data_IF_423247643104
#
_entry.id   IF_423247643104
#
_cell.length_a   1.000
_cell.length_b   1.000
_cell.length_c   1.000
_cell.angle_alpha   90.00
_cell.angle_beta   90.00
_cell.angle_gamma   90.00
#
_symmetry.space_group_name_H-M   'P 1'
#
loop_
_entity.id
_entity.type
_entity.pdbx_description
1 polymer ?
#
# COMPACT_ATOMS: atom_id res chain seq x y z
N UNK A 1 -14.50 -21.89 -1.68
CA UNK A 1 -14.69 -20.75 -0.45
C UNK A 1 -12.85 -21.14 0.38
N UNK A 2 -11.78 -20.15 -0.24
CA UNK A 2 -12.07 -18.77 -0.24
C UNK A 2 -11.16 -18.00 -0.80
N UNK A 3 -11.59 -17.17 -2.35
CA UNK A 3 -10.70 -16.05 -2.41
C UNK A 3 -10.15 -15.36 -1.71
N UNK A 4 -9.35 -15.72 -0.40
CA UNK A 4 -9.18 -14.41 0.41
C UNK A 4 -8.51 -13.07 -0.28
N UNK A 5 -9.50 -12.29 0.24
CA UNK A 5 -8.73 -10.60 -1.00
C UNK A 5 -7.42 -10.34 -0.71
N UNK A 6 -6.43 -9.51 -1.67
CA UNK A 6 -5.13 -9.41 -1.80
C UNK A 6 -5.56 -8.11 -0.69
N UNK A 7 -4.42 -8.34 -0.38
CA UNK A 7 -3.53 -7.36 1.39
C UNK A 7 -2.87 -6.24 0.48
N UNK A 8 -3.49 -5.14 0.91
CA UNK A 8 -2.42 -3.60 0.79
C UNK A 8 -2.56 -3.37 1.72
N UNK A 9 -0.75 -2.90 1.96
CA UNK A 9 -0.64 -2.52 2.93
C UNK A 9 0.30 -0.61 3.19
N UNK A 10 -0.25 0.25 3.60
CA UNK A 10 0.20 1.30 3.29
C UNK A 10 1.01 1.49 4.56
N UNK A 11 1.87 2.36 4.08
CA UNK A 11 3.39 2.69 5.44
C UNK A 11 2.61 3.51 6.18
N UNK A 12 3.33 3.61 7.54
CA UNK A 12 3.22 4.76 8.86
C UNK A 12 2.96 5.98 8.80
N UNK A 13 2.59 6.65 7.76
CA UNK A 13 2.35 8.09 7.22
C UNK A 13 3.15 8.99 7.43
N UNK A 14 4.28 8.60 8.84
CA UNK A 14 4.68 9.41 9.46
C UNK A 14 5.76 11.07 9.04
N UNK A 15 4.98 12.10 8.72
CA UNK A 15 5.34 13.35 8.25
C UNK A 15 6.13 13.55 7.13
N UNK A 16 5.39 12.84 6.17
CA UNK A 16 5.29 12.75 4.57
C UNK A 16 4.27 13.36 3.17
N UNK A 17 4.05 13.81 2.60
CA UNK A 17 3.23 14.07 1.63
C UNK A 17 3.10 12.40 1.09
N UNK A 18 4.16 11.46 0.46
CA UNK A 18 4.03 10.19 0.66
C UNK A 18 3.63 9.43 0.97
N UNK A 19 3.52 9.51 2.50
CA UNK A 19 2.98 8.29 3.28
C UNK A 19 1.62 8.90 3.34
N UNK A 20 0.68 10.06 2.43
CA UNK A 20 -0.92 10.27 2.45
C UNK A 20 -1.11 9.60 1.45
N UNK A 21 -0.28 10.11 0.25
CA UNK A 21 -0.51 9.53 -1.12
C UNK A 21 -0.70 7.89 -1.16
N UNK A 22 0.41 7.33 -0.37
CA UNK A 22 0.29 5.85 0.12
C UNK A 22 -1.11 5.50 1.08
N UNK A 23 -1.65 5.80 2.00
CA UNK A 23 -2.70 5.49 2.38
C UNK A 23 -4.56 5.65 1.59
N UNK A 24 -3.97 7.02 0.98
CA UNK A 24 -5.08 7.37 -0.74
C UNK A 24 -5.06 6.20 -0.95
N UNK A 25 -3.44 6.13 -2.34
CA UNK A 25 -4.04 4.59 -3.21
C UNK A 25 -4.69 3.63 -2.14
N UNK A 26 -3.98 3.33 -1.26
CA UNK A 26 -4.58 1.54 -0.47
C UNK A 26 -6.37 2.25 -0.85
N UNK A 27 -6.76 3.52 0.18
CA UNK A 27 -8.00 3.61 0.26
C UNK A 27 -8.72 3.36 -1.04
N UNK A 28 -8.37 4.15 -1.98
CA UNK A 28 -8.91 3.90 -3.52
C UNK A 28 -9.38 2.07 -3.78
N UNK A 29 -8.34 1.81 -3.53
CA UNK A 29 -8.13 0.29 -3.95
C UNK A 29 -9.16 -0.60 -2.99
N UNK A 30 -9.10 -0.31 -1.26
CA UNK A 30 -10.13 -1.52 -0.59
C UNK A 30 -11.10 -0.87 0.08
N UNK A 31 -11.75 0.40 -0.48
CA UNK A 31 -12.82 1.07 0.66
C UNK A 31 -13.83 1.55 -1.36
N UNK A 32 -12.81 1.66 -2.31
CA UNK A 32 -13.80 2.60 -3.70
C UNK A 32 -13.89 1.27 -4.49
N UNK A 33 -13.03 1.42 -5.39
CA UNK A 33 -12.44 0.76 -7.07
C UNK A 33 -12.59 -0.94 -6.56
N UNK A 34 -11.99 -1.52 -5.64
CA UNK A 34 -11.92 -2.57 -5.63
C UNK A 34 -12.19 -3.71 -4.26
N UNK A 35 -13.08 -3.20 -3.47
CA UNK A 35 -13.06 -3.34 -2.07
C UNK A 35 -14.00 -4.56 -2.22
N UNK A 36 -13.83 -5.50 -3.01
CA UNK A 36 -14.37 -6.86 -3.48
C UNK A 36 -13.31 -7.93 -3.21
N UNK A 37 -12.21 -7.17 -3.97
CA UNK A 37 -10.55 -7.84 -4.27
C UNK A 37 -9.80 -7.56 -3.50
N UNK A 38 -9.77 -6.38 -2.70
CA UNK A 38 -8.46 -5.88 -2.10
C UNK A 38 -8.90 -5.21 -0.55
N UNK A 39 -8.18 -5.62 -0.04
CA UNK A 39 -8.09 -5.47 1.89
C UNK A 39 -7.15 -4.58 2.51
N UNK A 40 -7.00 -4.10 3.66
CA UNK A 40 -5.98 -3.64 4.39
C UNK A 40 -5.74 -4.01 5.53
N UNK A 41 -4.29 -4.13 6.01
CA UNK A 41 -3.91 -4.52 7.52
C UNK A 41 -3.17 -3.35 8.14
N UNK A 42 -3.88 -3.67 9.46
CA UNK A 42 -3.01 -2.71 10.27
C UNK A 42 -2.12 -2.84 10.45
N UNK A 43 -0.97 -1.72 10.16
CA UNK A 43 0.47 -2.18 10.18
C UNK A 43 0.72 -2.81 11.51
N UNK A 44 0.48 -1.74 12.83
CA UNK A 44 0.80 -1.64 14.52
C UNK A 44 0.49 -3.05 14.72
N UNK A 45 -0.82 -4.15 14.43
CA UNK A 45 -0.55 -5.15 13.80
C UNK A 45 0.18 -6.19 13.58
N UNK A 46 1.03 -6.64 12.63
CA UNK A 46 2.20 -6.90 12.20
C UNK A 46 3.43 -6.53 13.25
N UNK A 47 3.56 -5.34 13.58
CA UNK A 47 4.97 -5.15 14.55
C UNK A 47 4.28 -5.35 16.28
N UNK A 48 3.19 -5.84 16.37
CA UNK A 48 2.70 -6.31 17.75
C UNK A 48 2.76 -8.23 17.52
N UNK A 49 3.18 -8.61 16.26
CA UNK A 49 3.18 -10.23 16.01
C UNK A 49 1.76 -10.62 16.72
N UNK A 50 0.38 -9.90 15.96
CA UNK A 50 -0.54 -10.51 15.94
C UNK A 50 -0.51 -11.68 15.04
N UNK A 51 -1.00 -12.86 15.81
CA UNK A 51 -1.25 -13.89 15.00
C UNK A 51 -2.52 -14.12 13.55
N UNK A 52 -3.59 -14.22 14.40
CA UNK A 52 -5.16 -13.42 13.44
C UNK A 52 -4.50 -12.57 11.97
N UNK A 53 -3.44 -11.49 12.23
CA UNK A 53 -3.29 -11.42 11.03
C UNK A 53 -2.02 -11.49 10.19
N UNK A 54 -0.89 -12.17 10.74
CA UNK A 54 -0.24 -12.74 9.91
C UNK A 54 -0.57 -14.18 9.67
N UNK A 55 -1.73 -14.87 10.10
CA UNK A 55 -2.37 -15.71 9.50
C UNK A 55 -2.76 -15.90 7.98
N UNK A 56 -3.78 -14.45 8.10
CA UNK A 56 -3.93 -13.90 7.08
C UNK A 56 -3.60 -13.69 5.94
N UNK A 57 -2.45 -12.91 6.23
CA UNK A 57 -1.56 -12.38 5.71
C UNK A 57 -0.53 -13.93 4.49
N UNK A 58 -0.47 -15.12 5.53
CA UNK A 58 -0.08 -15.88 4.58
C UNK A 58 -0.79 -16.74 3.35
N UNK A 59 -2.60 -16.17 3.84
CA UNK A 59 -2.88 -17.04 3.06
C UNK A 59 -3.48 -15.88 1.61
N UNK A 60 -3.00 -14.73 1.44
CA UNK A 60 -3.20 -13.83 0.61
C UNK A 60 -2.30 -13.59 -0.28
N UNK A 61 -2.16 -12.93 -1.15
CA UNK A 61 -1.48 -12.09 -1.98
C UNK A 61 -1.10 -10.82 -1.07
N UNK A 62 0.32 -10.70 -0.95
CA UNK A 62 0.83 -8.88 0.01
C UNK A 62 1.39 -8.00 -0.71
N UNK A 63 0.64 -6.98 -0.69
CA UNK A 63 1.46 -5.57 -1.82
C UNK A 63 1.79 -4.71 -0.55
N UNK A 64 2.59 -3.88 -0.21
CA UNK A 64 3.05 -2.50 0.24
C UNK A 64 3.03 -1.82 -0.29
N UNK A 65 3.11 -0.52 -0.14
CA UNK A 65 3.06 0.88 -0.48
C UNK A 65 3.99 1.93 0.41
N UNK A 66 4.84 2.22 -0.21
CA UNK A 66 6.32 2.80 0.59
C UNK A 66 6.42 4.07 0.99
N UNK A 67 6.21 5.18 1.48
CA UNK A 67 6.15 6.48 0.99
C UNK A 67 7.48 6.98 1.23
N UNK A 68 9.04 6.29 1.87
CA UNK A 68 10.15 6.55 2.13
C UNK A 68 11.38 5.38 2.34
N UNK A 69 12.44 5.33 2.00
CA UNK A 69 13.18 4.39 1.86
C UNK A 69 13.23 4.12 2.84
N UNK A 70 12.67 4.09 4.73
CA UNK A 70 12.69 3.07 5.38
C UNK A 70 11.66 1.78 5.70
N UNK A 71 11.25 1.77 4.63
CA UNK A 71 10.61 0.77 3.82
C UNK A 71 9.63 0.45 5.23
N UNK A 72 8.87 1.12 6.00
CA UNK A 72 8.02 0.35 6.93
C UNK A 72 6.97 -0.29 6.79
N UNK A 73 6.49 -0.48 5.70
CA UNK A 73 5.38 -1.50 5.29
C UNK A 73 5.82 -2.99 4.50
N UNK A 74 6.60 -2.48 3.92
CA UNK A 74 7.61 -4.13 3.66
C UNK A 74 8.37 -4.61 4.20
N UNK A 75 9.30 -3.86 5.48
CA UNK A 75 9.62 -4.94 6.41
C UNK A 75 8.84 -5.22 7.68
N UNK A 76 8.10 -4.64 7.63
CA UNK A 76 6.85 -5.57 8.96
C UNK A 76 5.96 -6.65 7.94
N UNK A 77 5.95 -6.97 6.77
CA UNK A 77 5.37 -7.97 6.43
C UNK A 77 6.67 -9.02 6.61
N UNK A 78 7.69 -8.25 6.07
CA UNK A 78 9.15 -9.28 5.98
C UNK A 78 9.32 -10.04 6.99
N UNK A 79 9.20 -9.26 7.96
CA UNK A 79 10.06 -9.34 9.60
C UNK A 79 8.62 -10.44 9.93
N UNK A 80 7.52 -10.65 9.61
CA UNK A 80 6.57 -12.31 9.54
C UNK A 80 6.95 -13.88 9.01
N UNK A 81 8.06 -13.14 8.28
CA UNK A 81 8.25 -14.49 7.73
C UNK A 81 7.32 -14.86 6.33
N UNK A 82 6.87 -13.45 5.26
CA UNK A 82 5.99 -13.52 4.67
C UNK A 82 6.33 -13.06 3.40
N UNK A 83 6.70 -13.13 2.32
CA UNK A 83 7.04 -12.24 1.25
C UNK A 83 5.98 -11.08 0.68
N UNK A 84 6.41 -10.05 0.14
CA UNK A 84 5.49 -9.13 -1.08
C UNK A 84 5.60 -9.69 -2.15
N UNK A 85 4.10 -9.59 -2.08
CA UNK A 85 3.79 -9.78 -3.66
C UNK A 85 4.38 -8.85 -4.69
N UNK A 86 4.45 -7.53 -4.17
CA UNK A 86 5.17 -6.23 -4.54
C UNK A 86 5.11 -5.30 -3.79
N UNK A 87 6.42 -4.68 -3.89
CA UNK A 87 6.62 -3.55 -2.92
C UNK A 87 7.08 -2.56 -4.71
N UNK A 88 5.59 -1.45 -3.79
CA UNK A 88 5.82 -0.03 -4.69
C UNK A 88 6.42 1.11 -3.50
N UNK A 89 7.23 2.10 -4.12
CA UNK A 89 7.80 2.86 -3.99
C UNK A 89 7.24 4.29 -4.38
N UNK A 90 6.38 4.99 -3.26
CA UNK A 90 5.77 6.25 -3.75
C UNK A 90 6.91 7.38 -4.63
N UNK A 91 8.12 7.42 -4.56
CA UNK A 91 8.78 8.27 -4.53
C UNK A 91 9.35 7.67 -6.38
N UNK A 92 9.71 6.32 -6.72
CA UNK A 92 9.48 5.72 -7.95
C UNK A 92 8.89 5.74 -8.89
N UNK A 93 7.17 5.78 -7.94
CA UNK A 93 6.22 6.24 -8.79
C UNK A 93 6.40 7.79 -9.59
N UNK A 94 6.74 8.75 -8.53
CA UNK A 94 7.18 9.90 -8.85
C UNK A 94 7.95 10.30 -9.91
N UNK A 95 8.74 9.27 -10.10
CA UNK A 95 10.18 9.87 -10.76
C UNK A 95 10.07 9.33 -12.41
N UNK A 96 8.76 8.08 -12.59
CA UNK A 96 8.15 8.21 -13.29
C UNK A 96 7.07 8.80 -14.67
N UNK A 97 6.44 9.48 -13.35
CA UNK A 97 5.46 10.96 -14.02
C UNK A 97 5.13 11.62 -13.18
N UNK A 98 6.69 13.10 -12.98
CA UNK A 98 6.63 14.17 -12.15
C UNK A 98 5.73 15.00 -12.22
N UNK A 99 4.67 14.99 -12.92
CA UNK A 99 3.70 15.64 -13.10
C UNK A 99 2.74 15.95 -12.16
N UNK A 100 2.25 14.81 -11.88
CA UNK A 100 1.93 13.85 -10.42
C UNK A 100 2.69 14.12 -8.52
N UNK A 101 3.67 15.73 -8.84
CA UNK A 101 3.75 15.96 -7.66
C UNK A 101 2.80 16.26 -6.61
N UNK A 102 2.61 15.61 -5.27
CA UNK A 102 1.26 15.81 -4.01
C UNK A 102 2.31 17.15 -3.41
N UNK A 103 1.01 17.93 -3.14
CA UNK A 103 1.47 18.69 -2.13
C UNK A 103 1.98 18.65 -1.12
N UNK A 104 1.08 18.94 0.06
CA UNK A 104 1.96 18.46 1.51
C UNK A 104 1.28 17.54 2.22
N UNK A 105 1.61 17.28 3.21
CA UNK A 105 1.05 15.92 3.99
C UNK A 105 -0.15 16.40 4.58
N UNK A 106 -0.88 17.34 4.66
CA UNK A 106 -2.29 17.38 5.32
C UNK A 106 -3.17 17.23 4.22
N UNK A 107 -2.37 17.84 2.44
CA UNK A 107 -3.52 17.88 1.27
C UNK A 107 -2.44 17.75 0.53
N UNK A 108 -2.27 17.06 0.04
CA UNK A 108 -1.93 15.96 -1.38
C UNK A 108 -2.53 16.51 -2.78
N UNK A 109 -3.54 17.68 -2.61
CA UNK A 109 -3.50 18.37 -4.05
C UNK A 109 -4.62 16.65 -5.16
N UNK A 110 -4.98 17.70 -6.06
CA UNK A 110 -4.61 16.59 -7.19
C UNK A 110 -4.11 16.14 -7.73
N UNK A 111 -2.85 16.79 -7.72
CA UNK A 111 -1.76 15.92 -8.07
C UNK A 111 -1.45 14.62 -7.55
N UNK A 112 -1.15 14.56 -6.41
CA UNK A 112 -1.70 13.80 -5.31
C UNK A 112 -2.19 12.35 -5.51
N UNK A 113 -3.66 12.99 -5.69
CA UNK A 113 -4.83 12.16 -5.87
C UNK A 113 -4.17 11.18 -7.32
N UNK A 114 -3.49 11.85 -8.07
CA UNK A 114 -3.48 11.29 -9.28
C UNK A 114 -1.98 10.26 -9.46
N UNK A 115 -1.28 10.66 -8.22
CA UNK A 115 -0.02 9.74 -7.96
C UNK A 115 -0.35 8.47 -7.52
N UNK A 116 -1.40 9.04 -6.48
CA UNK A 116 -2.02 7.65 -5.51
C UNK A 116 -3.04 6.66 -7.03
N UNK A 117 -3.32 7.02 -7.83
CA UNK A 117 -3.98 6.01 -8.78
C UNK A 117 -3.26 5.58 -9.88
N UNK A 118 -2.10 6.03 -9.84
CA UNK A 118 -0.61 5.59 -10.75
C UNK A 118 -0.29 4.33 -9.72
N UNK A 119 -0.42 4.25 -8.57
CA UNK A 119 0.36 3.32 -7.62
C UNK A 119 -1.04 2.06 -7.86
N UNK A 120 -2.33 2.72 -8.02
CA UNK A 120 -3.56 1.95 -8.23
C UNK A 120 -3.21 1.28 -9.37
N UNK A 121 -3.33 1.58 -10.58
CA UNK A 121 -2.75 0.90 -11.79
C UNK A 121 -1.43 -0.07 -11.53
N UNK A 122 -0.72 0.19 -11.24
CA UNK A 122 0.47 -0.56 -10.93
C UNK A 122 0.29 -1.88 -10.12
N UNK A 123 -0.63 -1.84 -8.96
CA UNK A 123 -1.33 -2.81 -8.23
C UNK A 123 -2.39 -3.90 -8.86
N UNK A 124 -2.71 -3.00 -9.77
CA UNK A 124 -4.00 -3.79 -10.66
C UNK A 124 -3.08 -4.77 -11.62
N UNK A 125 -1.97 -3.77 -12.43
CA UNK A 125 -1.74 -4.65 -14.00
C UNK A 125 -0.71 -6.29 -13.22
N UNK A 126 -0.47 -5.95 -11.71
CA UNK A 126 0.22 -7.05 -11.29
C UNK A 126 -0.70 -8.72 -10.36
N UNK A 127 -1.73 -7.48 -10.28
CA UNK A 127 -3.38 -8.58 -9.45
C UNK A 127 -3.98 -9.33 -10.34
N UNK A 128 -3.76 -9.14 -11.70
CA UNK A 128 -4.82 -9.69 -13.07
C UNK A 128 -4.91 -11.25 -13.17
N UNK A 129 -4.09 -12.44 -12.36
CA UNK A 129 -3.75 -13.38 -12.85
C UNK A 129 -4.50 -14.09 -12.05
#
# INVERSE_FOLDING_TARGET
MSDAKKIVIPCSGIGKAFGTVSREATYQLTETNHREEYRTMCLPLLVAGDQDAIDLLKKSRVYTIDGCPKKCATLSVERTGIDVTKEVMVPKVLAKNTDHKPGTVRDIGPNGVLLAKDIVNIILEEGSD
#
